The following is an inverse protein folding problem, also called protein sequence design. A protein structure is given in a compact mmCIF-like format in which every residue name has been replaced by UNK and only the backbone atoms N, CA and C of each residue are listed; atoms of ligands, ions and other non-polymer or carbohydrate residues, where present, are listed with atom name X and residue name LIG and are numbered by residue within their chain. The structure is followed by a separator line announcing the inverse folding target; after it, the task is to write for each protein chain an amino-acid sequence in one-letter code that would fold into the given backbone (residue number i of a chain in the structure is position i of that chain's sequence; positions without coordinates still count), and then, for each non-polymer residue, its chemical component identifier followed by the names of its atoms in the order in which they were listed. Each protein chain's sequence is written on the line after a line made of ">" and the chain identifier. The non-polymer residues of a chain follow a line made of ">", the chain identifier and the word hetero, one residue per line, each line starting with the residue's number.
data_IF_015395060264
#
_entry.id   IF_015395060264
#
_cell.length_a   1.000
_cell.length_b   1.000
_cell.length_c   1.000
_cell.angle_alpha   90.00
_cell.angle_beta   90.00
_cell.angle_gamma   90.00
#
_symmetry.space_group_name_H-M   'P 1'
#
loop_
_entity.id
_entity.type
_entity.pdbx_description
1 polymer ?
#
# COMPACT_ATOMS: atom_id res chain seq x y z
N UNK A 1 -71.27 -22.12 -5.76
CA UNK A 1 -71.37 -20.10 -5.79
C UNK A 1 -69.68 -20.13 -5.26
N UNK A 2 -68.70 -20.23 -5.62
CA UNK A 2 -67.37 -19.91 -5.25
C UNK A 2 -66.68 -19.34 -5.58
N UNK A 3 -66.85 -18.03 -5.53
CA UNK A 3 -66.34 -16.76 -6.46
C UNK A 3 -64.29 -17.10 -5.68
N UNK A 4 -63.44 -16.99 -6.53
CA UNK A 4 -62.08 -17.04 -6.28
C UNK A 4 -61.70 -15.92 -6.66
N UNK A 5 -61.47 -14.73 -5.59
CA UNK A 5 -60.95 -13.51 -5.64
C UNK A 5 -59.61 -13.88 -5.97
N UNK A 6 -58.88 -13.65 -7.61
CA UNK A 6 -57.50 -13.25 -7.76
C UNK A 6 -57.04 -12.54 -7.20
N UNK A 7 -56.04 -12.34 -6.64
CA UNK A 7 -55.19 -11.12 -6.24
C UNK A 7 -53.84 -10.68 -7.04
N UNK A 8 -54.59 -9.77 -7.72
CA UNK A 8 -53.50 -9.21 -8.78
C UNK A 8 -52.11 -8.52 -8.00
N UNK A 9 -50.89 -8.98 -7.67
CA UNK A 9 -50.10 -8.34 -7.07
C UNK A 9 -49.16 -7.89 -8.50
N UNK A 10 -49.48 -6.33 -8.56
CA UNK A 10 -48.98 -5.84 -9.16
C UNK A 10 -47.14 -5.36 -8.47
N UNK A 11 -46.14 -6.35 -9.00
CA UNK A 11 -44.86 -6.04 -8.87
C UNK A 11 -44.60 -4.34 -9.33
N UNK A 12 -44.58 -3.23 -9.04
CA UNK A 12 -43.39 -1.96 -9.68
C UNK A 12 -42.56 -2.40 -9.58
N UNK A 13 -41.67 -2.65 -10.60
CA UNK A 13 -40.62 -2.60 -10.75
C UNK A 13 -39.73 -1.25 -10.69
N UNK A 14 -39.65 -0.84 -9.21
CA UNK A 14 -39.03 0.90 -9.60
C UNK A 14 -37.32 0.69 -9.65
N UNK A 15 -37.41 0.95 -10.91
CA UNK A 15 -36.00 1.31 -11.47
C UNK A 15 -35.47 2.19 -10.62
N UNK A 16 -35.05 2.09 -9.63
CA UNK A 16 -34.05 2.76 -9.54
C UNK A 16 -32.86 3.40 -10.18
N UNK A 17 -33.25 4.66 -10.50
CA UNK A 17 -32.14 5.25 -11.81
C UNK A 17 -31.39 5.79 -10.50
N UNK A 18 -30.10 5.04 -10.41
CA UNK A 18 -28.59 5.57 -9.55
C UNK A 18 -29.04 6.40 -9.65
N UNK A 19 -29.02 7.57 -8.43
CA UNK A 19 -28.34 8.94 -8.51
C UNK A 19 -27.18 8.74 -8.46
N UNK A 20 -27.00 9.21 -9.70
CA UNK A 20 -25.02 9.71 -9.92
C UNK A 20 -24.93 10.36 -9.27
N UNK A 21 -24.49 10.71 -8.05
CA UNK A 21 -24.00 11.85 -6.97
C UNK A 21 -22.39 12.05 -7.57
N UNK A 22 -22.45 13.11 -8.20
CA UNK A 22 -20.83 13.66 -8.19
C UNK A 22 -20.43 14.03 -7.10
N UNK A 23 -18.93 13.52 -6.25
CA UNK A 23 -18.41 13.67 -5.69
C UNK A 23 -17.43 15.21 -5.92
N UNK A 24 -17.61 15.81 -4.60
CA UNK A 24 -17.65 17.62 -4.91
C UNK A 24 -16.20 18.00 -4.38
N UNK A 25 -15.55 18.92 -5.01
CA UNK A 25 -14.54 19.19 -4.66
C UNK A 25 -13.69 19.59 -2.91
N UNK A 26 -14.69 19.41 -2.29
CA UNK A 26 -14.47 18.81 -1.07
C UNK A 26 -14.12 17.33 -0.55
N UNK A 27 -14.54 16.60 -1.01
CA UNK A 27 -14.19 15.11 -0.72
C UNK A 27 -12.66 14.79 -1.41
N UNK A 28 -12.46 15.30 -2.56
CA UNK A 28 -10.85 14.94 -3.20
C UNK A 28 -10.09 15.68 -3.91
N UNK A 29 -8.98 15.84 -3.20
CA UNK A 29 -7.87 16.54 -3.54
C UNK A 29 -6.95 16.12 -4.92
N UNK A 30 -6.43 16.76 -5.31
CA UNK A 30 -5.72 16.35 -6.48
C UNK A 30 -4.34 16.87 -6.57
N UNK A 31 -3.50 16.76 -6.75
CA UNK A 31 -1.84 17.19 -6.88
C UNK A 31 -0.83 16.80 -7.49
N UNK A 32 -0.54 17.19 -8.41
CA UNK A 32 0.85 16.86 -9.06
C UNK A 32 1.92 16.57 -8.40
N UNK A 33 2.68 15.83 -8.85
CA UNK A 33 4.08 15.07 -7.78
C UNK A 33 5.20 15.45 -8.53
N UNK A 34 5.90 16.07 -7.83
CA UNK A 34 7.45 16.43 -8.38
C UNK A 34 8.17 15.62 -7.55
N UNK A 35 9.16 14.87 -8.75
CA UNK A 35 10.34 13.54 -7.79
C UNK A 35 11.43 14.84 -7.62
N UNK A 36 12.13 14.53 -6.37
CA UNK A 36 13.18 15.37 -5.76
C UNK A 36 14.45 14.85 -5.61
N UNK A 37 14.43 13.31 -6.52
CA UNK A 37 15.48 12.48 -6.17
C UNK A 37 17.13 13.39 -6.39
N UNK A 38 18.34 12.97 -5.40
CA UNK A 38 18.99 14.03 -5.51
C UNK A 38 19.79 13.97 -7.41
N UNK A 39 19.28 12.68 -7.69
CA UNK A 39 20.46 12.24 -8.90
C UNK A 39 19.19 12.49 -10.22
N UNK A 40 17.49 12.62 -9.75
CA UNK A 40 16.54 12.24 -10.67
C UNK A 40 15.79 13.30 -10.47
N UNK A 41 16.00 14.49 -10.16
CA UNK A 41 14.85 15.17 -10.26
C UNK A 41 13.80 15.84 -11.44
N UNK A 42 12.33 15.79 -10.59
CA UNK A 42 11.91 15.85 -12.17
C UNK A 42 10.68 16.70 -11.58
N UNK A 43 10.42 17.28 -11.77
CA UNK A 43 9.13 19.17 -11.43
C UNK A 43 8.31 18.69 -12.30
N UNK A 44 7.13 18.97 -11.96
CA UNK A 44 5.80 19.14 -12.90
C UNK A 44 5.91 17.86 -13.64
N UNK A 45 6.05 16.21 -13.29
CA UNK A 45 6.14 14.96 -13.59
C UNK A 45 4.29 15.12 -14.37
N UNK A 46 4.62 13.68 -14.75
CA UNK A 46 3.32 13.10 -15.42
C UNK A 46 2.46 12.34 -13.89
N UNK A 47 2.79 12.21 -13.09
CA UNK A 47 2.53 11.79 -12.03
C UNK A 47 1.38 12.82 -11.41
N UNK A 48 0.15 12.32 -11.42
CA UNK A 48 -0.96 12.74 -10.26
C UNK A 48 -1.40 12.03 -8.99
N UNK A 49 -1.67 12.75 -8.18
CA UNK A 49 -2.03 12.02 -6.78
C UNK A 49 -3.36 12.42 -6.35
N UNK A 50 -4.10 11.48 -6.12
CA UNK A 50 -5.37 11.68 -5.11
C UNK A 50 -5.46 11.73 -3.95
N UNK A 51 -6.15 12.30 -3.00
CA UNK A 51 -6.09 12.46 -1.71
C UNK A 51 -7.74 12.25 -1.53
N UNK A 52 -8.50 11.16 -0.84
CA UNK A 52 -9.92 11.50 -0.77
C UNK A 52 -9.92 11.25 0.76
N UNK A 53 -10.75 12.20 1.62
CA UNK A 53 -11.39 11.95 2.38
C UNK A 53 -12.34 11.01 2.81
N UNK A 54 -12.35 10.05 3.48
CA UNK A 54 -12.71 8.56 3.59
C UNK A 54 -14.50 9.13 3.92
N UNK A 55 -14.46 9.57 5.36
CA UNK A 55 -16.02 10.14 5.89
C UNK A 55 -16.64 11.11 5.43
N UNK A 56 -16.37 11.75 4.71
CA UNK A 56 -16.82 12.97 4.01
C UNK A 56 -17.13 11.93 2.87
N UNK A 57 -16.34 11.76 1.84
CA UNK A 57 -16.79 10.83 0.55
C UNK A 57 -17.88 9.51 0.80
N UNK A 58 -18.12 9.20 1.65
CA UNK A 58 -18.92 7.75 2.24
C UNK A 58 -20.22 8.83 2.66
N UNK A 59 -20.10 9.26 3.55
CA UNK A 59 -21.50 10.19 4.04
C UNK A 59 -22.05 11.08 2.97
N UNK A 60 -21.21 12.06 1.76
CA UNK A 60 -21.93 12.73 1.05
C UNK A 60 -22.81 11.45 0.00
N UNK A 61 -21.99 10.14 -0.20
CA UNK A 61 -22.41 9.46 -1.38
C UNK A 61 -23.38 8.74 -0.54
N UNK A 62 -23.56 8.59 0.98
CA UNK A 62 -24.58 7.70 1.15
C UNK A 62 -24.42 6.20 1.72
N UNK A 63 -22.95 6.06 1.23
CA UNK A 63 -22.46 4.62 0.99
C UNK A 63 -21.32 4.15 2.05
N UNK A 64 -20.96 3.41 3.00
CA UNK A 64 -20.44 2.61 4.15
C UNK A 64 -19.00 2.19 3.60
N UNK A 65 -19.29 1.70 2.39
CA UNK A 65 -17.82 1.75 1.62
C UNK A 65 -18.41 1.58 -0.32
N UNK A 66 -17.70 2.02 -0.92
CA UNK A 66 -17.47 1.44 -2.34
C UNK A 66 -15.94 2.02 -3.02
N UNK A 67 -16.57 2.20 -4.49
CA UNK A 67 -15.49 2.57 -5.27
C UNK A 67 -15.56 4.03 -6.36
N UNK A 68 -14.37 4.93 -6.30
CA UNK A 68 -14.15 6.09 -6.82
C UNK A 68 -13.34 5.68 -7.65
N UNK A 69 -14.03 6.16 -9.03
CA UNK A 69 -13.51 6.28 -10.73
C UNK A 69 -13.95 7.63 -11.26
N UNK A 70 -12.85 7.68 -11.52
CA UNK A 70 -11.84 9.46 -11.70
C UNK A 70 -11.74 9.36 -13.47
N UNK A 71 -12.58 10.07 -14.27
CA UNK A 71 -12.29 10.38 -15.46
C UNK A 71 -11.58 11.78 -16.38
N UNK A 72 -10.63 12.14 -16.88
CA UNK A 72 -10.22 12.84 -17.41
C UNK A 72 -9.80 13.17 -18.40
N UNK A 73 -9.00 13.78 -19.16
CA UNK A 73 -8.77 14.01 -20.98
C UNK A 73 -7.61 12.67 -21.44
N UNK A 74 -7.14 12.48 -19.76
CA UNK A 74 -6.13 11.09 -20.18
C UNK A 74 -6.78 10.09 -20.10
N UNK A 75 -8.16 10.03 -20.14
CA UNK A 75 -9.00 8.68 -20.22
C UNK A 75 -9.51 8.41 -18.23
N UNK A 76 -9.85 6.67 -18.24
CA UNK A 76 -10.27 6.40 -16.59
C UNK A 76 -8.77 5.99 -16.30
N UNK A 77 -8.60 7.64 -15.61
CA UNK A 77 -7.15 7.76 -14.70
C UNK A 77 -7.06 7.22 -13.12
N UNK A 78 -7.95 6.80 -12.42
CA UNK A 78 -8.26 5.96 -11.24
C UNK A 78 -9.10 5.46 -11.33
N UNK A 79 -8.83 4.04 -11.62
CA UNK A 79 -9.45 2.49 -11.68
C UNK A 79 -10.08 1.70 -10.80
N UNK A 80 -10.78 2.13 -9.86
CA UNK A 80 -11.59 1.27 -8.78
C UNK A 80 -10.99 1.46 -7.35
N UNK A 81 -10.50 2.71 -7.08
CA UNK A 81 -10.43 2.88 -5.85
C UNK A 81 -10.97 2.64 -4.39
N UNK A 82 -10.71 1.23 -3.75
CA UNK A 82 -12.10 1.25 -2.98
C UNK A 82 -11.85 1.55 -1.47
N UNK A 83 -12.66 2.44 -0.89
CA UNK A 83 -12.89 3.56 -0.09
C UNK A 83 -13.85 2.24 0.94
N UNK A 84 -13.31 2.34 2.05
CA UNK A 84 -14.29 1.84 2.66
C UNK A 84 -14.00 2.42 4.50
N UNK A 85 -15.27 2.98 4.61
CA UNK A 85 -15.06 4.41 6.34
C UNK A 85 -14.95 3.03 7.21
N UNK A 86 -15.30 1.67 7.38
CA UNK A 86 -14.80 0.84 8.54
C UNK A 86 -13.73 0.49 8.80
N UNK A 87 -12.36 0.98 7.81
CA UNK A 87 -11.33 0.25 7.58
C UNK A 87 -10.44 1.42 8.95
N UNK A 88 -11.17 2.33 9.31
CA UNK A 88 -10.38 3.56 10.31
C UNK A 88 -9.35 4.07 9.73
N UNK A 89 -8.67 4.59 8.34
CA UNK A 89 -8.69 5.39 7.67
C UNK A 89 -8.95 6.64 7.88
N UNK A 90 -8.03 7.71 8.22
CA UNK A 90 -8.81 9.15 7.45
C UNK A 90 -8.86 9.72 6.44
N UNK A 91 -7.67 8.94 5.36
CA UNK A 91 -7.90 9.68 3.95
C UNK A 91 -7.17 8.20 3.30
N UNK A 92 -7.61 8.31 2.15
CA UNK A 92 -7.60 6.90 0.75
C UNK A 92 -6.66 7.81 -0.11
N UNK A 93 -5.43 7.34 -0.56
CA UNK A 93 -4.28 7.73 -1.19
C UNK A 93 -4.37 6.95 -2.81
N UNK A 94 -4.31 7.57 -3.70
CA UNK A 94 -3.58 7.04 -4.85
C UNK A 94 -3.36 7.64 -5.91
N UNK A 95 -1.81 7.47 -7.12
CA UNK A 95 -1.22 8.45 -7.90
C UNK A 95 -1.98 7.28 -9.09
N UNK A 96 -1.62 8.19 -10.11
CA UNK A 96 -1.99 8.18 -11.51
C UNK A 96 -1.69 9.13 -12.36
N UNK A 97 -1.52 8.37 -14.28
CA UNK A 97 -1.14 9.28 -15.10
C UNK A 97 -2.07 10.32 -15.40
N UNK A 98 -1.32 12.09 -14.95
CA UNK A 98 -1.89 13.06 -15.81
C UNK A 98 -2.77 13.14 -16.93
N UNK A 99 -1.68 12.20 -18.02
CA UNK A 99 -2.19 12.26 -19.60
C UNK A 99 -0.87 13.38 -20.00
N UNK A 100 -0.01 13.95 -19.34
CA UNK A 100 0.52 15.14 -20.20
C UNK A 100 2.21 14.91 -20.06
N UNK A 101 2.41 15.31 -21.09
CA UNK A 101 4.13 15.55 -21.30
C UNK A 101 4.90 15.90 -19.82
N UNK A 102 5.96 15.56 -19.54
CA UNK A 102 6.79 15.49 -18.11
C UNK A 102 7.41 17.17 -18.54
N UNK A 103 6.90 17.39 -17.51
CA UNK A 103 7.77 19.41 -17.06
C UNK A 103 6.35 20.16 -17.47
N UNK A 104 5.22 19.85 -18.03
CA UNK A 104 4.17 20.22 -17.78
C UNK A 104 3.65 20.92 -16.96
N UNK A 105 3.26 21.75 -16.37
CA UNK A 105 2.43 22.70 -14.95
C UNK A 105 1.19 22.58 -15.04
N UNK A 106 0.62 21.73 -14.06
CA UNK A 106 -0.78 21.02 -14.41
C UNK A 106 -1.35 22.20 -12.94
N UNK A 107 -1.80 22.96 -13.31
CA UNK A 107 -2.42 23.92 -11.72
C UNK A 107 -4.04 23.71 -12.26
N UNK A 108 -4.59 23.05 -13.02
CA UNK A 108 -6.31 22.57 -12.94
C UNK A 108 -6.25 21.06 -13.73
N UNK A 109 -7.39 20.48 -13.11
CA UNK A 109 -7.56 19.16 -13.51
C UNK A 109 -9.12 19.34 -13.90
N UNK A 110 -9.38 19.11 -15.11
CA UNK A 110 -11.30 18.93 -15.89
C UNK A 110 -11.79 17.41 -15.50
N UNK A 111 -12.06 17.16 -14.75
CA UNK A 111 -12.03 16.03 -14.12
C UNK A 111 -14.34 15.54 -13.78
N UNK A 112 -14.35 14.32 -14.30
CA UNK A 112 -15.77 13.35 -14.21
C UNK A 112 -15.65 12.63 -13.10
N UNK A 113 -15.93 12.65 -12.01
CA UNK A 113 -15.38 12.12 -10.44
C UNK A 113 -16.73 10.94 -10.66
N UNK A 114 -17.02 9.50 -10.29
CA UNK A 114 -18.24 8.65 -9.89
C UNK A 114 -17.99 7.73 -8.36
N UNK A 115 -18.91 7.79 -7.38
CA UNK A 115 -18.42 6.97 -6.39
C UNK A 115 -19.41 5.63 -6.62
N UNK A 116 -19.14 4.34 -6.90
CA UNK A 116 -20.40 3.51 -7.01
C UNK A 116 -19.88 2.68 -6.35
N UNK A 117 -21.45 1.74 -5.65
CA UNK A 117 -21.79 0.52 -4.84
C UNK A 117 -20.00 -0.45 -5.14
N UNK A 118 -20.64 -1.14 -6.63
CA UNK A 118 -19.46 -1.98 -7.26
C UNK A 118 -18.63 -1.47 -8.18
N UNK A 119 -17.68 -2.21 -8.26
CA UNK A 119 -16.55 -2.34 -9.36
C UNK A 119 -16.55 -2.41 -10.60
N UNK A 120 -16.86 -1.06 -11.32
CA UNK A 120 -16.73 -0.84 -13.15
C UNK A 120 -15.75 -1.61 -13.04
N UNK A 121 -16.23 -2.64 -14.80
CA UNK A 121 -15.28 -2.97 -15.77
C UNK A 121 -15.27 -1.77 -16.74
N UNK A 122 -16.18 -0.66 -17.23
CA UNK A 122 -15.42 0.06 -17.92
C UNK A 122 -15.94 1.09 -17.33
N UNK A 123 -15.52 2.16 -17.82
CA UNK A 123 -15.68 3.76 -17.20
C UNK A 123 -15.78 4.81 -18.20
N UNK A 124 -16.84 5.59 -18.71
CA UNK A 124 -16.64 6.82 -19.45
C UNK A 124 -16.66 7.92 -18.97
N UNK A 125 -16.71 8.86 -20.17
CA UNK A 125 -16.76 10.54 -19.49
C UNK A 125 -18.26 10.56 -19.07
N UNK A 126 -18.22 12.01 -18.52
CA UNK A 126 -19.58 12.56 -17.72
C UNK A 126 -19.65 13.77 -17.89
N UNK A 127 -20.19 14.84 -16.46
CA UNK A 127 -20.50 15.57 -16.45
C UNK A 127 -18.70 16.00 -15.39
N UNK A 128 -18.39 17.30 -16.18
CA UNK A 128 -16.82 17.40 -15.59
C UNK A 128 -16.83 18.85 -15.06
N UNK A 129 -16.46 18.55 -13.65
CA UNK A 129 -15.72 19.54 -12.75
C UNK A 129 -14.48 20.29 -13.25
N UNK A 130 -13.90 21.42 -12.74
CA UNK A 130 -12.64 22.02 -12.74
C UNK A 130 -12.30 21.72 -11.33
N UNK A 131 -11.08 21.06 -10.95
CA UNK A 131 -10.34 20.94 -9.41
C UNK A 131 -9.40 21.56 -9.48
N UNK A 132 -8.58 22.44 -8.86
CA UNK A 132 -7.47 23.29 -8.00
C UNK A 132 -6.53 21.74 -8.10
N UNK A 133 -4.75 21.86 -9.16
CA UNK A 133 -4.25 20.86 -8.64
C UNK A 133 -3.07 21.86 -7.95
N UNK A 134 -2.59 20.96 -6.48
CA UNK A 134 -1.29 21.21 -5.82
C UNK A 134 0.15 20.69 -6.03
N UNK A 135 0.87 21.32 -5.72
CA UNK A 135 2.28 20.49 -6.00
C UNK A 135 2.31 19.41 -4.64
N UNK A 136 2.68 18.25 -4.45
CA UNK A 136 3.24 17.36 -3.84
C UNK A 136 4.84 17.01 -4.20
N UNK A 137 5.94 16.92 -3.11
CA UNK A 137 7.19 16.39 -3.20
C UNK A 137 6.72 14.47 -3.11
N UNK A 138 7.65 14.37 -3.49
CA UNK A 138 8.28 12.46 -3.80
C UNK A 138 9.47 12.79 -3.76
N UNK A 139 10.46 12.09 -2.48
CA UNK A 139 11.42 11.54 -2.36
C UNK A 139 11.39 10.40 -1.42
N UNK A 140 10.45 9.03 -1.70
CA UNK A 140 10.71 7.74 -1.34
C UNK A 140 12.31 6.87 -2.15
N UNK A 141 12.72 7.14 -1.43
CA UNK A 141 14.30 6.22 -2.05
C UNK A 141 14.79 5.84 -0.85
N UNK A 142 16.13 5.12 -1.31
CA UNK A 142 17.23 4.43 -0.09
C UNK A 142 17.63 3.02 0.10
N UNK A 143 17.38 2.43 -1.64
CA UNK A 143 17.50 1.13 -1.32
C UNK A 143 18.95 0.99 -2.05
N UNK A 144 20.13 0.43 -1.36
CA UNK A 144 21.52 0.31 -1.44
C UNK A 144 22.10 1.71 -1.17
N UNK A 145 23.44 1.72 -1.40
CA UNK A 145 24.59 2.81 -1.53
C UNK A 145 24.00 4.16 -2.64
N UNK A 146 23.02 3.46 -3.46
CA UNK A 146 23.03 4.37 -5.43
C UNK A 146 21.99 5.36 -4.76
N UNK A 147 22.10 6.44 -5.56
CA UNK A 147 21.24 7.50 -5.60
C UNK A 147 20.32 6.83 -6.20
N UNK A 148 18.76 7.25 -6.36
CA UNK A 148 18.04 7.17 -7.67
C UNK A 148 17.99 8.06 -8.44
N UNK A 149 18.42 7.15 -9.89
CA UNK A 149 18.60 7.94 -11.06
C UNK A 149 17.70 7.93 -11.83
N UNK A 150 16.48 7.50 -11.85
CA UNK A 150 15.17 7.52 -12.67
C UNK A 150 14.20 7.78 -11.77
N UNK A 151 13.32 8.59 -12.46
CA UNK A 151 11.75 8.09 -11.63
C UNK A 151 10.75 7.20 -12.39
N UNK A 152 10.26 6.86 -11.93
CA UNK A 152 9.35 5.41 -12.41
C UNK A 152 8.08 5.99 -13.18
N UNK A 153 7.47 5.75 -14.05
CA UNK A 153 6.38 6.05 -14.88
C UNK A 153 5.04 5.98 -14.16
N UNK A 154 3.82 6.73 -14.48
CA UNK A 154 2.56 6.07 -14.24
C UNK A 154 2.25 4.34 -14.36
N UNK A 155 1.36 4.06 -13.80
CA UNK A 155 0.82 3.16 -14.10
C UNK A 155 -0.28 2.96 -15.48
N UNK A 156 -0.14 1.90 -16.54
CA UNK A 156 -0.64 2.21 -18.04
C UNK A 156 -2.31 1.51 -17.21
N UNK A 157 -3.48 2.30 -17.90
CA UNK A 157 -4.54 1.71 -17.96
C UNK A 157 -4.81 -0.04 -17.62
N UNK A 158 -5.42 -0.34 -16.54
CA UNK A 158 -5.67 -1.74 -16.40
C UNK A 158 -7.19 -2.24 -17.04
N UNK A 159 -6.91 -3.31 -17.43
CA UNK A 159 -8.58 -4.18 -18.15
C UNK A 159 -8.84 -4.73 -16.87
N UNK A 160 -10.21 -4.73 -16.52
CA UNK A 160 -10.65 -5.55 -15.32
C UNK A 160 -11.94 -6.81 -16.16
N UNK A 161 -11.83 -7.83 -15.36
CA UNK A 161 -12.87 -9.02 -15.51
C UNK A 161 -13.69 -8.80 -14.99
N UNK A 162 -15.10 -8.95 -15.60
CA UNK A 162 -16.61 -8.73 -14.69
C UNK A 162 -16.76 -9.85 -14.32
N UNK A 163 -15.93 -11.20 -14.44
CA UNK A 163 -16.01 -12.51 -13.90
C UNK A 163 -14.85 -12.54 -12.46
N UNK A 164 -13.73 -11.68 -12.32
CA UNK A 164 -12.73 -11.70 -11.89
C UNK A 164 -13.12 -10.98 -10.10
N UNK A 165 -12.58 -11.87 -9.33
CA UNK A 165 -12.57 -11.60 -8.12
C UNK A 165 -12.34 -10.45 -7.46
N UNK A 166 -13.51 -10.28 -6.38
CA UNK A 166 -13.60 -8.83 -5.73
C UNK A 166 -13.55 -9.19 -4.15
N UNK A 167 -12.23 -8.81 -3.62
CA UNK A 167 -12.28 -8.46 -2.08
C UNK A 167 -11.77 -7.62 -1.49
N UNK A 168 -11.82 -7.45 0.04
CA UNK A 168 -10.67 -6.66 0.79
C UNK A 168 -10.23 -7.41 1.68
N UNK A 169 -9.07 -7.12 2.01
CA UNK A 169 -8.41 -7.25 3.74
C UNK A 169 -7.48 -6.24 4.01
N UNK A 170 -7.86 -5.39 4.87
CA UNK A 170 -7.53 -4.28 5.76
C UNK A 170 -6.95 -4.55 7.07
N UNK A 171 -5.83 -4.50 7.43
CA UNK A 171 -5.75 -5.04 9.05
C UNK A 171 -5.76 -4.02 10.04
N UNK A 172 -6.25 -4.07 11.01
CA UNK A 172 -6.88 -2.77 12.16
C UNK A 172 -5.75 -2.05 12.05
N UNK A 173 -5.47 -0.71 11.84
CA UNK A 173 -4.71 0.03 11.82
C UNK A 173 -4.82 0.98 13.08
N UNK A 174 -3.60 1.51 13.73
CA UNK A 174 -4.06 2.86 15.06
C UNK A 174 -3.26 3.92 14.24
N UNK A 175 -4.02 5.22 14.60
CA UNK A 175 -3.21 6.00 14.65
C UNK A 175 -1.70 6.36 15.15
N UNK A 176 -0.40 6.92 14.73
CA UNK A 176 0.74 6.63 15.24
C UNK A 176 1.51 5.42 14.74
N UNK A 177 1.03 4.30 13.39
CA UNK A 177 2.12 3.36 13.30
C UNK A 177 3.00 3.70 12.06
N UNK A 178 2.78 4.96 11.77
CA UNK A 178 3.33 5.46 10.91
C UNK A 178 4.48 6.60 11.14
N UNK A 179 5.54 6.81 10.66
CA UNK A 179 6.33 7.72 11.55
C UNK A 179 7.22 8.62 10.45
N UNK A 180 7.63 9.67 9.86
CA UNK A 180 8.42 10.15 8.92
C UNK A 180 9.90 10.06 9.31
N UNK A 181 10.97 9.96 8.15
CA UNK A 181 12.12 9.81 7.47
C UNK A 181 12.83 10.53 7.09
N UNK A 182 14.31 10.47 8.00
CA UNK A 182 14.98 11.42 7.31
C UNK A 182 15.89 10.54 5.79
N UNK A 183 16.41 11.41 4.91
CA UNK A 183 16.81 10.94 3.49
C UNK A 183 17.45 9.68 3.64
N UNK A 184 16.77 8.86 2.88
CA UNK A 184 17.08 7.40 2.69
C UNK A 184 16.55 6.40 3.24
N UNK A 185 16.10 6.65 4.35
CA UNK A 185 15.74 6.30 5.72
C UNK A 185 14.67 5.49 6.15
N UNK A 186 14.14 5.06 4.63
CA UNK A 186 12.82 4.02 4.37
C UNK A 186 12.86 2.62 5.16
N UNK A 187 14.04 2.27 5.03
CA UNK A 187 14.02 0.49 5.89
C UNK A 187 14.20 0.77 7.31
N UNK A 188 14.80 1.41 8.04
CA UNK A 188 14.50 1.46 9.38
C UNK A 188 13.46 1.82 10.00
N UNK A 189 12.31 2.72 8.82
CA UNK A 189 11.01 3.45 9.29
C UNK A 189 10.08 2.03 9.11
N UNK A 190 10.43 0.94 8.02
CA UNK A 190 9.40 0.22 7.30
C UNK A 190 9.45 -0.50 9.16
N UNK A 191 11.01 -1.34 9.53
CA UNK A 191 10.95 -1.90 10.58
C UNK A 191 10.15 -1.37 11.64
N UNK A 192 10.38 0.52 11.96
CA UNK A 192 9.81 0.83 12.86
C UNK A 192 8.38 0.65 13.22
N UNK A 193 7.40 0.99 12.41
CA UNK A 193 6.18 0.48 11.49
C UNK A 193 5.74 -1.07 11.65
N UNK A 194 6.44 -1.99 11.54
CA UNK A 194 6.20 -2.96 11.77
C UNK A 194 6.47 -3.47 13.59
N UNK A 195 7.06 -2.89 14.10
CA UNK A 195 7.55 -3.34 15.50
C UNK A 195 6.51 -2.46 16.37
N UNK A 196 5.85 -1.19 15.98
CA UNK A 196 5.10 -0.92 16.46
C UNK A 196 4.08 -1.31 16.94
N UNK A 197 2.99 -2.17 14.82
CA UNK A 197 2.48 -2.53 15.33
C UNK A 197 1.86 -4.26 15.59
N UNK A 198 3.38 -4.86 15.82
CA UNK A 198 3.65 -5.65 16.79
C UNK A 198 3.17 -5.38 18.17
N UNK A 199 3.60 -4.14 18.75
CA UNK A 199 3.69 -4.11 19.96
C UNK A 199 2.01 -3.63 20.41
N UNK A 200 1.43 -2.59 18.88
CA UNK A 200 -0.07 -2.52 19.76
C UNK A 200 -0.63 -3.55 19.56
N UNK A 201 -0.43 -4.24 18.77
CA UNK A 201 -1.58 -5.39 18.62
C UNK A 201 -1.36 -6.66 19.50
N UNK A 202 0.09 -6.93 19.83
CA UNK A 202 0.14 -8.29 20.89
C UNK A 202 1.04 -8.07 21.79
N UNK A 203 0.99 -7.10 22.21
CA UNK A 203 1.94 -6.30 23.49
C UNK A 203 3.46 -6.66 23.26
N UNK A 204 4.14 -7.04 22.30
CA UNK A 204 5.79 -6.98 22.08
C UNK A 204 6.37 -5.83 22.74
N UNK A 205 7.03 -6.45 24.02
CA UNK A 205 7.38 -5.19 24.54
C UNK A 205 8.85 -4.32 23.54
N UNK A 206 8.54 -3.60 22.99
CA UNK A 206 9.27 -2.73 22.03
C UNK A 206 10.30 -1.50 23.04
N UNK A 207 11.46 -1.56 23.11
CA UNK A 207 12.15 -1.01 24.46
C UNK A 207 12.30 0.56 24.62
N UNK A 208 11.91 1.00 22.99
CA UNK A 208 12.34 2.29 22.25
C UNK A 208 11.24 2.65 21.31
N UNK A 209 10.85 4.52 22.12
CA UNK A 209 9.81 4.93 21.28
C UNK A 209 9.73 5.22 19.88
N UNK A 210 8.66 4.94 19.37
CA UNK A 210 8.45 5.05 17.61
C UNK A 210 8.21 6.41 17.81
N UNK A 211 9.16 7.11 16.61
CA UNK A 211 8.64 8.59 16.88
C UNK A 211 10.33 8.83 15.45
N UNK A 212 10.18 9.70 15.30
CA UNK A 212 11.15 10.28 14.26
C UNK A 212 12.46 10.21 15.33
N UNK A 213 13.76 9.53 14.30
CA UNK A 213 14.91 9.62 14.55
C UNK A 213 15.91 9.69 13.68
N UNK A 214 17.66 9.18 14.23
CA UNK A 214 18.09 9.24 13.21
C UNK A 214 19.20 8.37 13.97
N UNK A 215 19.88 7.82 13.31
CA UNK A 215 21.57 6.85 13.98
C UNK A 215 22.21 7.65 14.88
N UNK A 216 22.40 6.60 16.34
CA UNK A 216 23.12 7.52 17.46
C UNK A 216 22.19 8.24 18.36
N UNK A 217 20.97 8.00 18.37
CA UNK A 217 19.69 8.60 18.96
C UNK A 217 19.02 7.21 19.93
N UNK A 218 17.87 7.42 20.52
CA UNK A 218 17.14 6.92 21.36
C UNK A 218 16.20 6.16 20.65
N UNK A 219 14.88 6.81 19.72
CA UNK A 219 14.04 6.52 18.87
C UNK A 219 14.11 4.90 18.39
N UNK A 220 13.30 4.41 18.28
CA UNK A 220 12.90 3.12 17.47
C UNK A 220 13.84 3.31 16.42
N UNK A 221 13.09 4.00 15.60
CA UNK A 221 14.09 4.63 13.86
C UNK A 221 15.62 4.73 14.28
N UNK A 222 15.87 5.35 15.48
CA UNK A 222 17.62 5.89 15.28
C UNK A 222 18.37 4.65 16.16
N UNK A 223 17.58 3.70 16.74
CA UNK A 223 18.49 2.37 16.66
C UNK A 223 18.63 1.22 15.94
N UNK A 224 17.24 1.06 15.15
CA UNK A 224 17.45 0.20 13.65
C UNK A 224 18.19 1.04 12.96
N UNK A 225 18.80 2.52 12.79
CA UNK A 225 19.69 2.89 11.54
C UNK A 225 20.75 2.60 12.40
N UNK A 226 21.23 2.95 13.64
CA UNK A 226 22.59 2.50 13.74
C UNK A 226 22.69 0.96 14.06
N UNK A 227 21.92 -0.43 13.85
CA UNK A 227 22.37 -1.20 13.92
C UNK A 227 22.60 -1.89 11.92
N UNK A 228 21.76 -1.06 11.07
CA UNK A 228 21.85 -1.32 10.13
C UNK A 228 23.10 -0.81 9.39
N UNK A 229 23.51 0.18 10.62
CA UNK A 229 25.24 1.02 10.06
C UNK A 229 24.89 1.85 8.97
N UNK A 230 23.69 2.39 8.80
CA UNK A 230 24.06 3.33 7.56
C UNK A 230 24.60 4.20 7.67
N UNK A 231 25.44 4.81 6.67
CA UNK A 231 25.99 6.11 6.83
C UNK A 231 25.47 7.19 6.81
N UNK A 232 25.33 7.83 7.64
CA UNK A 232 24.22 9.59 7.89
C UNK A 232 25.06 10.12 8.50
N UNK A 233 25.07 12.08 7.95
CA UNK A 233 25.70 13.05 8.68
C UNK A 233 24.47 14.01 9.04
N UNK A 234 23.18 13.83 8.65
CA UNK A 234 22.00 14.96 9.07
C UNK A 234 20.86 14.15 8.33
N UNK A 235 19.42 14.59 8.82
CA UNK A 235 18.35 14.07 8.73
C UNK A 235 18.38 14.32 6.89
N UNK A 236 18.77 15.32 6.23
CA UNK A 236 18.53 15.53 4.75
C UNK A 236 19.80 14.93 4.24
N UNK A 237 20.90 14.23 4.65
CA UNK A 237 21.66 13.73 4.02
C UNK A 237 22.34 12.08 4.70
N UNK A 238 21.75 10.96 3.62
CA UNK A 238 22.17 9.85 4.27
C UNK A 238 22.57 9.09 2.91
N UNK A 239 22.55 7.85 3.23
CA UNK A 239 22.96 6.56 2.67
C UNK A 239 21.70 5.63 2.68
N UNK A 240 20.81 5.10 1.56
CA UNK A 240 20.32 3.81 1.60
C UNK A 240 21.29 2.83 2.55
N UNK A 241 20.52 1.51 2.39
CA UNK A 241 20.84 0.04 2.96
C UNK A 241 20.45 -1.34 1.69
N UNK A 242 21.73 -1.88 2.03
CA UNK A 242 20.95 -3.07 1.16
C UNK A 242 20.47 -4.19 2.20
N UNK A 243 19.80 -5.30 0.93
CA UNK A 243 18.79 -5.82 1.75
C UNK A 243 19.39 -7.14 3.01
N UNK A 244 20.86 -7.14 2.75
CA UNK A 244 21.48 -8.02 3.39
C UNK A 244 21.58 -7.55 4.68
N UNK A 245 22.50 -6.20 4.29
CA UNK A 245 22.62 -5.59 5.66
C UNK A 245 21.56 -4.94 6.66
N UNK A 246 20.27 -4.94 5.97
CA UNK A 246 18.64 -4.27 6.44
C UNK A 246 18.42 -5.32 6.92
N UNK A 247 18.64 -6.68 6.67
CA UNK A 247 18.05 -7.36 7.61
C UNK A 247 19.16 -7.96 8.86
N UNK A 248 20.07 -8.05 8.48
CA UNK A 248 21.10 -8.23 9.57
C UNK A 248 20.97 -7.17 10.65
N UNK A 249 20.85 -5.61 10.13
CA UNK A 249 20.49 -4.48 11.15
C UNK A 249 19.52 -4.99 12.15
N UNK A 250 18.52 -5.62 11.16
CA UNK A 250 17.12 -5.97 11.97
C UNK A 250 17.43 -6.97 12.92
N UNK A 251 17.97 -8.29 12.89
CA UNK A 251 18.53 -9.02 13.49
C UNK A 251 19.34 -8.70 14.83
N UNK A 252 20.22 -7.75 14.27
CA UNK A 252 20.97 -7.65 15.43
C UNK A 252 19.86 -6.71 16.81
N UNK A 253 19.42 -5.85 16.21
CA UNK A 253 18.56 -5.06 16.81
C UNK A 253 17.75 -5.95 17.61
N UNK A 254 17.10 -6.85 17.12
CA UNK A 254 16.19 -8.00 17.82
C UNK A 254 16.97 -9.13 18.96
N UNK A 255 18.05 -9.17 18.86
CA UNK A 255 19.10 -9.72 19.64
C UNK A 255 19.52 -8.74 21.02
N UNK A 256 20.05 -7.68 20.55
CA UNK A 256 20.22 -6.89 21.61
C UNK A 256 19.34 -6.07 22.50
N UNK A 257 18.05 -5.95 22.41
CA UNK A 257 17.04 -5.69 23.38
C UNK A 257 16.50 -6.78 23.43
N UNK A 258 16.50 -8.46 23.34
CA UNK A 258 16.03 -9.31 23.82
C UNK A 258 14.57 -9.78 23.13
N UNK A 259 14.70 -9.17 21.94
CA UNK A 259 13.29 -9.77 21.38
C UNK A 259 13.33 -10.84 20.06
N UNK A 260 14.80 -11.13 19.97
CA UNK A 260 15.06 -12.69 19.33
C UNK A 260 14.57 -13.48 19.14
N UNK A 261 14.26 -14.19 20.70
CA UNK A 261 13.13 -15.22 20.76
C UNK A 261 11.61 -15.14 20.60
N UNK A 262 11.35 -13.77 20.83
CA UNK A 262 10.01 -13.08 20.68
C UNK A 262 8.70 -13.20 18.94
N UNK A 263 9.94 -13.33 17.94
CA UNK A 263 9.06 -13.60 16.72
C UNK A 263 9.83 -14.28 15.85
N UNK A 264 8.49 -14.76 14.40
CA UNK A 264 8.78 -15.65 13.58
C UNK A 264 8.97 -14.42 12.81
N UNK A 265 9.91 -14.61 11.90
CA UNK A 265 10.59 -13.85 10.26
C UNK A 265 10.78 -15.20 9.06
N UNK A 266 10.04 -14.66 8.17
CA UNK A 266 9.62 -15.23 7.02
C UNK A 266 9.58 -14.36 5.86
N UNK A 267 10.69 -14.70 4.60
CA UNK A 267 10.76 -14.01 3.41
C UNK A 267 9.98 -14.61 2.02
N UNK A 268 9.85 -13.52 1.26
CA UNK A 268 10.12 -13.55 -0.46
C UNK A 268 10.60 -13.23 -1.06
N UNK A 269 11.73 -13.60 -1.94
CA UNK A 269 12.32 -12.47 -2.73
C UNK A 269 13.89 -12.42 -2.37
N UNK A 270 14.97 -11.98 -2.91
CA UNK A 270 16.13 -11.98 -2.26
C UNK A 270 16.70 -10.42 -2.78
N UNK A 271 16.07 -9.71 -3.34
CA UNK A 271 16.28 -8.24 -3.52
C UNK A 271 17.16 -8.17 -4.73
N UNK A 272 18.15 -7.65 -5.09
CA UNK A 272 18.52 -7.17 -6.01
C UNK A 272 20.49 -6.59 -5.90
N UNK A 273 21.16 -6.65 -7.04
CA UNK A 273 22.19 -6.23 -6.48
C UNK A 273 22.97 -6.82 -5.66
N UNK A 274 24.44 -6.24 -5.27
CA UNK A 274 25.56 -6.61 -4.72
C UNK A 274 25.08 -7.15 -3.16
N UNK A 275 24.34 -6.56 -2.23
CA UNK A 275 23.90 -6.72 -1.45
C UNK A 275 22.63 -7.48 -1.38
N UNK A 276 22.09 -8.53 -2.73
CA UNK A 276 20.40 -9.49 -2.61
C UNK A 276 21.22 -10.03 -1.30
N UNK A 277 20.17 -11.12 -0.77
CA UNK A 277 19.83 -11.85 -0.23
C UNK A 277 20.84 -13.00 -0.53
N UNK A 278 21.41 -14.03 0.08
CA UNK A 278 21.43 -15.42 -0.23
C UNK A 278 20.55 -16.01 -0.16
N UNK A 279 20.36 -16.91 -1.34
CA UNK A 279 19.47 -18.21 -1.81
C UNK A 279 18.90 -18.84 -0.49
N UNK A 280 17.77 -19.13 -0.50
CA UNK A 280 17.54 -20.25 1.09
C UNK A 280 17.56 -19.27 2.89
N UNK A 281 17.43 -19.74 3.51
CA UNK A 281 16.96 -19.11 4.68
C UNK A 281 18.24 -18.15 5.13
N UNK A 282 17.96 -16.97 5.54
CA UNK A 282 18.62 -16.14 6.09
C UNK A 282 19.00 -16.14 7.87
N UNK A 283 20.43 -16.17 7.81
CA UNK A 283 20.76 -16.26 10.04
C UNK A 283 21.80 -15.81 9.81
N UNK A 284 21.24 -14.64 10.88
CA UNK A 284 22.31 -13.57 11.37
C UNK A 284 21.97 -13.37 12.96
N UNK A 285 22.57 -12.99 13.73
CA UNK A 285 22.57 -12.84 15.30
C UNK A 285 21.65 -13.60 16.32
N UNK A 286 21.91 -15.17 15.23
CA UNK A 286 21.06 -16.14 16.40
C UNK A 286 19.33 -15.90 16.14
N UNK A 287 18.75 -15.23 14.95
CA UNK A 287 18.11 -15.57 14.34
C UNK A 287 17.75 -15.44 12.94
N UNK A 288 16.93 -16.55 12.09
CA UNK A 288 16.62 -16.83 11.17
C UNK A 288 15.02 -16.70 9.98
N UNK A 289 15.25 -16.13 9.25
CA UNK A 289 14.03 -15.58 8.45
C UNK A 289 14.24 -17.28 7.43
N UNK A 290 13.27 -17.23 7.93
CA UNK A 290 12.68 -18.69 6.48
C UNK A 290 12.54 -17.78 4.99
N UNK A 291 13.19 -18.73 3.68
CA UNK A 291 13.18 -18.41 2.72
C UNK A 291 11.61 -19.20 2.26
N UNK A 292 10.73 -18.69 1.42
CA UNK A 292 9.73 -19.09 0.91
C UNK A 292 9.30 -18.71 -0.29
N UNK A 293 10.17 -18.37 -1.02
CA UNK A 293 10.16 -17.87 -2.14
C UNK A 293 10.10 -19.24 -3.21
N UNK A 294 9.16 -19.08 -4.16
CA UNK A 294 8.94 -19.96 -5.01
C UNK A 294 9.90 -19.36 -6.41
N UNK A 295 10.96 -20.08 -6.58
CA UNK A 295 12.07 -19.61 -7.70
C UNK A 295 12.77 -18.08 -7.41
N UNK A 296 12.53 -18.01 -6.18
CA UNK A 296 13.17 -16.33 -5.85
C UNK A 296 12.64 -15.13 -5.90
N UNK A 297 11.15 -15.36 -6.20
CA UNK A 297 10.51 -14.20 -6.12
C UNK A 297 8.96 -13.55 -5.34
N UNK A 298 8.73 -12.68 -5.29
CA UNK A 298 8.07 -12.34 -4.49
C UNK A 298 6.27 -12.76 -5.28
N UNK A 299 5.47 -12.61 -4.94
CA UNK A 299 3.87 -13.44 -5.19
C UNK A 299 2.95 -11.97 -3.88
N UNK A 300 2.30 -12.00 -4.91
CA UNK A 300 0.93 -10.99 -4.15
C UNK A 300 0.05 -12.06 -3.48
N UNK A 301 -0.16 -13.64 -3.63
CA UNK A 301 -0.52 -14.17 -2.25
C UNK A 301 0.23 -14.83 -1.23
N UNK A 302 1.39 -14.69 -1.66
CA UNK A 302 2.38 -14.92 -0.12
C UNK A 302 1.79 -13.65 0.79
N UNK A 303 2.09 -12.46 0.19
CA UNK A 303 1.72 -11.28 0.92
C UNK A 303 0.87 -11.06 2.15
N UNK A 304 -0.63 -11.26 0.85
CA UNK A 304 -1.94 -11.32 1.39
C UNK A 304 -1.97 -12.85 2.37
N UNK A 305 -1.68 -13.66 2.11
CA UNK A 305 -1.74 -14.48 2.94
C UNK A 305 -0.93 -14.34 4.29
N UNK A 306 0.13 -13.53 4.43
CA UNK A 306 0.53 -12.91 5.57
C UNK A 306 -0.31 -12.37 6.24
N UNK A 307 -0.49 -11.47 5.80
CA UNK A 307 -1.85 -10.21 6.33
C UNK A 307 -2.75 -10.83 6.91
N UNK A 308 -3.24 -11.86 6.16
CA UNK A 308 -4.78 -12.35 6.57
C UNK A 308 -4.75 -13.34 7.68
N UNK A 309 -2.98 -13.78 8.24
CA UNK A 309 -2.40 -14.24 9.23
C UNK A 309 -2.54 -13.15 10.44
N UNK A 310 -2.59 -11.93 10.24
CA UNK A 310 -2.50 -10.78 10.82
C UNK A 310 -0.84 -10.70 10.89
N UNK A 311 -0.13 -11.20 10.44
CA UNK A 311 1.75 -10.87 10.51
C UNK A 311 1.63 -9.64 9.50
N UNK A 312 2.90 -9.01 10.44
CA UNK A 312 3.59 -7.85 9.97
C UNK A 312 4.06 -7.89 8.84
N UNK A 313 3.75 -7.03 7.63
CA UNK A 313 4.61 -7.41 6.56
C UNK A 313 5.57 -5.80 5.74
N UNK A 314 6.27 -6.43 5.28
CA UNK A 314 7.52 -5.06 4.72
C UNK A 314 7.73 -5.82 3.61
N UNK A 315 8.08 -4.87 2.62
CA UNK A 315 8.14 -4.51 1.14
C UNK A 315 8.97 -3.86 0.94
N UNK A 316 9.91 -4.63 0.14
CA UNK A 316 10.58 -3.40 -0.69
C UNK A 316 10.65 -3.51 -2.37
N UNK A 317 10.49 -2.49 -3.02
CA UNK A 317 10.03 -1.80 -3.65
C UNK A 317 11.49 -1.60 -4.66
N UNK A 318 11.86 -2.41 -6.15
CA UNK A 318 12.85 -1.69 -6.54
C UNK A 318 12.23 -0.69 -7.81
N UNK A 319 13.26 0.58 -8.12
CA UNK A 319 12.60 0.78 -9.18
C UNK A 319 13.69 0.80 -10.48
N UNK A 320 13.18 0.74 -11.38
CA UNK A 320 13.58 0.31 -12.92
C UNK A 320 13.80 0.94 -13.93
N UNK A 321 14.76 1.38 -14.62
CA UNK A 321 14.79 2.25 -16.20
C UNK A 321 14.63 1.35 -17.01
N UNK A 322 13.21 0.94 -17.21
CA UNK A 322 12.83 0.05 -18.19
C UNK A 322 13.51 0.20 -19.81
N UNK A 323 13.99 1.05 -20.14
CA UNK A 323 14.51 1.59 -21.04
C UNK A 323 15.72 0.87 -21.55
N UNK A 324 16.54 0.40 -20.24
CA UNK A 324 17.80 0.60 -19.92
C UNK A 324 17.71 -1.01 -19.38
N UNK A 325 16.95 -1.46 -18.61
CA UNK A 325 16.77 -2.52 -17.70
C UNK A 325 17.62 -2.39 -16.58
N UNK A 326 18.00 -1.40 -16.14
CA UNK A 326 19.18 -1.14 -15.09
C UNK A 326 17.85 -0.93 -13.74
N UNK A 327 18.75 -1.09 -12.70
CA UNK A 327 18.01 -0.84 -11.47
C UNK A 327 18.42 0.42 -11.03
N UNK A 328 17.84 1.02 -10.76
CA UNK A 328 18.06 2.55 -10.54
C UNK A 328 17.93 3.10 -9.39
N UNK A 329 17.29 2.42 -8.00
CA UNK A 329 16.88 2.99 -6.63
C UNK A 329 15.82 1.95 -6.06
N UNK A 330 14.95 2.30 -5.01
CA UNK A 330 14.26 1.62 -4.81
C UNK A 330 13.14 2.36 -2.86
N UNK A 331 12.56 1.62 -2.69
CA UNK A 331 11.76 2.14 -0.95
C UNK A 331 11.24 0.83 -0.40
N UNK A 332 11.52 1.13 0.80
CA UNK A 332 10.73 0.25 1.61
C UNK A 332 9.54 0.69 2.26
N UNK A 333 8.50 -0.35 2.46
CA UNK A 333 7.14 0.30 2.98
C UNK A 333 6.73 -0.60 3.97
N UNK A 334 6.03 -0.24 4.62
CA UNK A 334 5.02 -1.52 5.64
C UNK A 334 3.67 -1.78 4.87
N UNK A 335 3.18 -3.18 4.44
CA UNK A 335 2.07 -3.38 4.02
C UNK A 335 0.94 -3.66 5.10
N UNK A 336 0.01 -2.92 5.31
CA UNK A 336 -1.15 -2.84 6.14
C UNK A 336 -2.39 -3.94 5.30
N UNK A 337 -2.59 -3.79 4.32
CA UNK A 337 -4.19 -4.15 3.42
C UNK A 337 -3.62 -4.90 2.05
N UNK A 338 -4.58 -5.85 1.40
CA UNK A 338 -4.45 -6.53 0.33
C UNK A 338 -5.88 -6.79 -0.28
N UNK A 339 -6.17 -6.63 -1.65
CA UNK A 339 -7.77 -7.00 -2.33
C UNK A 339 -7.55 -7.21 -3.66
N UNK A 340 -8.62 -7.62 -4.10
CA UNK A 340 -8.98 -7.65 -5.50
C UNK A 340 -9.85 -6.92 -6.32
N UNK A 341 -9.61 -6.27 -7.40
CA UNK A 341 -10.82 -5.86 -7.75
C UNK A 341 -11.32 -6.27 -9.22
N UNK A 342 -12.67 -7.18 -9.34
CA UNK A 342 -12.84 -7.32 -10.63
C UNK A 342 -11.16 -8.27 -11.36
N UNK A 343 -10.73 -9.20 -10.07
CA UNK A 343 -9.24 -9.66 -10.93
C UNK A 343 -8.35 -9.15 -10.93
N UNK A 344 -8.10 -7.70 -10.58
CA UNK A 344 -6.84 -6.85 -10.07
C UNK A 344 -6.62 -6.61 -9.09
N UNK A 345 -5.44 -7.53 -8.50
CA UNK A 345 -4.93 -7.12 -7.12
C UNK A 345 -4.41 -5.43 -7.02
N UNK A 346 -4.41 -5.84 -5.76
CA UNK A 346 -3.92 -4.08 -4.92
C UNK A 346 -3.40 -4.31 -3.60
N UNK A 347 -2.64 -3.71 -2.91
CA UNK A 347 -1.98 -3.66 -1.57
C UNK A 347 -2.56 -2.12 -1.10
N UNK A 348 -2.50 -1.66 -0.03
CA UNK A 348 -2.56 -1.39 1.26
C UNK A 348 -1.38 -0.65 2.07
N UNK A 349 -0.41 0.36 1.98
CA UNK A 349 0.98 0.73 2.47
C UNK A 349 1.01 1.53 3.43
N UNK A 350 2.04 1.63 4.22
CA UNK A 350 2.33 2.83 4.92
C UNK A 350 3.62 3.46 4.97
N UNK A 351 3.92 4.60 4.70
CA UNK A 351 5.60 4.93 4.07
C UNK A 351 5.00 6.77 4.32
N UNK A 352 6.86 7.04 4.24
CA UNK A 352 7.21 8.56 3.73
C UNK A 352 7.23 9.36 2.77
N UNK A 353 6.27 9.90 1.90
CA UNK A 353 6.80 10.04 0.50
C UNK A 353 7.68 10.84 0.31
N UNK A 354 8.09 11.95 1.26
CA UNK A 354 8.92 12.91 1.37
C UNK A 354 10.28 13.00 2.32
N UNK A 355 10.73 11.91 2.39
CA UNK A 355 12.20 11.53 2.89
C UNK A 355 12.98 13.02 2.89
N UNK A 356 12.53 14.21 2.70
CA UNK A 356 13.92 15.31 2.76
C UNK A 356 13.26 16.49 3.19
N UNK A 357 14.53 17.34 3.30
CA UNK A 357 13.98 18.92 3.83
C UNK A 357 14.05 19.68 2.11
N UNK A 358 13.58 18.93 0.94
CA UNK A 358 12.56 19.81 -0.26
C UNK A 358 11.17 19.92 0.02
N UNK A 359 10.48 20.74 -0.05
CA UNK A 359 9.32 20.61 1.20
C UNK A 359 8.59 20.07 2.53
N UNK A 360 9.80 19.75 3.61
CA UNK A 360 9.34 19.02 4.70
C UNK A 360 10.73 19.57 5.38
N UNK A 361 11.25 20.46 5.52
CA UNK A 361 12.29 20.60 6.44
C UNK A 361 12.07 20.12 7.98
N UNK A 362 11.43 20.21 8.39
CA UNK A 362 10.45 19.80 9.76
C UNK A 362 10.61 18.10 9.81
N UNK A 363 10.50 17.55 8.64
CA UNK A 363 9.80 16.15 9.11
C UNK A 363 8.34 15.76 8.98
N UNK A 364 7.55 17.28 8.63
CA UNK A 364 6.03 16.87 9.51
C UNK A 364 5.26 16.75 8.01
N UNK A 365 5.51 16.52 7.19
CA UNK A 365 4.40 16.01 5.95
C UNK A 365 5.37 14.67 5.47
N UNK A 366 4.23 14.22 4.68
CA UNK A 366 5.00 12.85 3.93
C UNK A 366 4.10 11.73 3.72
N UNK A 367 3.67 11.83 5.31
CA UNK A 367 3.13 10.73 6.02
C UNK A 367 2.07 10.21 4.86
N UNK A 368 1.58 8.96 4.43
CA UNK A 368 0.50 8.64 3.70
C UNK A 368 0.09 7.28 3.54
N UNK A 369 -0.96 6.73 3.54
CA UNK A 369 -1.94 5.45 3.24
C UNK A 369 -2.16 5.01 2.06
N UNK A 370 -1.23 4.94 1.08
CA UNK A 370 -2.00 4.46 -0.65
C UNK A 370 -2.04 2.92 -0.74
N UNK A 371 -3.43 3.20 -1.64
CA UNK A 371 -3.33 1.93 -2.36
C UNK A 371 -2.74 1.80 -4.02
N UNK A 372 -2.16 1.04 -3.96
CA UNK A 372 -1.49 0.62 -4.96
C UNK A 372 -1.90 -1.07 -6.36
N UNK A 373 -2.15 -0.66 -7.42
CA UNK A 373 -2.46 -1.93 -8.15
C UNK A 373 -1.35 -2.63 -8.16
N UNK A 374 -1.10 -4.09 -8.03
CA UNK A 374 -0.01 -4.81 -7.87
C UNK A 374 0.31 -6.40 -9.28
N UNK A 375 0.64 -5.85 -10.09
CA UNK A 375 0.14 -6.83 -11.48
C UNK A 375 1.40 -7.04 -12.11
N UNK A 376 2.01 -8.20 -12.32
CA UNK A 376 3.00 -8.27 -13.52
C UNK A 376 2.65 -8.07 -14.75
N UNK A 377 2.92 -7.04 -14.69
CA UNK A 377 2.69 -5.64 -16.53
C UNK A 377 4.18 -6.35 -17.79
N UNK A 378 5.24 -6.80 -17.28
CA UNK A 378 6.10 -7.20 -18.13
C UNK A 378 6.15 -8.49 -18.47
N UNK A 379 5.54 -9.51 -17.42
CA UNK A 379 5.41 -11.13 -17.71
C UNK A 379 7.18 -11.69 -17.17
N UNK A 380 7.49 -11.14 -16.34
CA UNK A 380 8.80 -11.49 -15.90
C UNK A 380 8.42 -12.55 -14.15
N UNK A 381 7.21 -12.34 -13.54
CA UNK A 381 6.55 -13.19 -12.88
C UNK A 381 6.91 -12.37 -11.43
N UNK A 382 7.69 -11.27 -11.93
CA UNK A 382 7.77 -10.69 -10.35
C UNK A 382 6.62 -9.50 -10.54
N UNK A 383 5.61 -9.01 -9.19
CA UNK A 383 4.39 -8.19 -9.38
C UNK A 383 4.95 -6.69 -9.40
N UNK A 384 4.76 -6.09 -10.50
CA UNK A 384 4.58 -4.37 -10.22
C UNK A 384 3.65 -3.63 -9.50
N UNK A 385 4.43 -2.81 -9.08
CA UNK A 385 3.91 -2.01 -8.07
C UNK A 385 3.87 -0.24 -8.18
N UNK A 386 2.16 0.17 -8.82
CA UNK A 386 1.40 1.08 -9.21
C UNK A 386 2.56 1.73 -10.40
N UNK A 387 3.45 0.74 -10.94
CA UNK A 387 3.94 1.74 -12.12
C UNK A 387 5.05 0.63 -12.96
N UNK A 388 4.60 0.45 -14.30
CA UNK A 388 5.52 -0.84 -15.28
C UNK A 388 7.14 -0.91 -14.98
N UNK A 389 7.57 0.18 -13.92
CA UNK A 389 9.05 0.42 -13.63
C UNK A 389 9.50 0.49 -12.33
N UNK A 390 8.65 -0.53 -11.36
CA UNK A 390 8.60 -0.42 -10.06
C UNK A 390 7.95 -2.15 -9.58
N UNK A 391 8.81 -2.32 -8.94
CA UNK A 391 8.95 -3.95 -8.87
C UNK A 391 8.90 -4.39 -7.31
N UNK A 392 8.06 -5.57 -6.72
CA UNK A 392 8.60 -5.93 -5.31
C UNK A 392 9.36 -6.81 -5.48
N UNK A 393 10.59 -6.64 -5.11
CA UNK A 393 11.64 -7.27 -5.15
C UNK A 393 11.87 -8.26 -3.72
N UNK A 394 11.56 -7.71 -2.84
CA UNK A 394 11.69 -8.56 -1.82
C UNK A 394 10.46 -8.50 -0.65
N UNK A 395 10.01 -9.17 0.38
CA UNK A 395 9.28 -9.22 1.51
C UNK A 395 9.17 -9.69 3.06
N UNK A 396 9.49 -9.53 3.62
CA UNK A 396 9.18 -9.84 5.01
C UNK A 396 7.88 -9.85 5.45
N UNK A 397 7.74 -10.86 6.16
CA UNK A 397 6.33 -11.21 7.15
C UNK A 397 7.71 -11.92 8.60
N UNK A 398 6.41 -11.00 9.17
CA UNK A 398 6.84 -11.35 10.93
C UNK A 398 5.80 -10.95 11.68
N UNK A 399 5.90 -12.06 13.11
CA UNK A 399 5.03 -12.71 13.76
C UNK A 399 5.53 -12.99 15.61
N UNK A 400 4.46 -12.79 16.10
CA UNK A 400 5.21 -13.28 17.79
C UNK A 400 5.09 -15.03 17.33
N UNK A 401 6.20 -14.87 18.12
CA UNK A 401 6.29 -16.71 18.59
C UNK A 401 4.54 -17.45 19.55
N UNK A 402 3.75 -18.45 19.07
CA UNK A 402 2.72 -18.84 19.64
C UNK A 402 3.20 -19.00 21.24
N UNK A 403 4.05 -18.87 21.12
CA UNK A 403 3.88 -19.40 23.22
C UNK A 403 3.83 -17.79 23.83
N UNK A 404 4.28 -16.65 23.14
CA UNK A 404 4.36 -15.73 24.08
C UNK A 404 2.95 -14.35 23.51
N UNK A 405 2.10 -15.42 23.17
CA UNK A 405 0.73 -14.40 22.82
C UNK A 405 0.14 -14.55 23.91
N UNK A 406 -0.13 -13.40 24.88
CA UNK A 406 -1.28 -13.54 25.94
C UNK A 406 -2.47 -13.53 25.12
N UNK A 407 -3.36 -14.22 25.71
CA UNK A 407 -4.62 -15.02 25.35
C UNK A 407 -5.29 -13.46 25.47
N UNK A 408 -5.28 -12.04 24.51
CA UNK A 408 -6.02 -11.85 24.22
C UNK A 408 -7.03 -12.03 23.20
N UNK A 409 -7.66 -12.92 23.11
CA UNK A 409 -8.61 -13.29 22.20
C UNK A 409 -8.51 -12.68 20.68
N UNK A 410 -8.18 -12.50 19.93
CA UNK A 410 -8.46 -11.30 18.85
C UNK A 410 -9.36 -11.60 18.32
N UNK A 411 -10.94 -11.37 18.50
CA UNK A 411 -11.62 -11.41 17.68
C UNK A 411 -11.86 -10.55 16.45
N UNK A 412 -11.05 -9.83 16.09
CA UNK A 412 -11.27 -9.13 14.58
C UNK A 412 -10.63 -9.92 13.91
N UNK A 413 -9.14 -10.93 14.06
CA UNK A 413 -9.09 -11.50 12.83
C UNK A 413 -9.35 -13.16 13.16
N UNK A 414 -9.91 -13.70 14.04
CA UNK A 414 -10.72 -15.53 14.04
C UNK A 414 -11.86 -14.90 13.94
N UNK A 415 -12.44 -14.04 13.79
CA UNK A 415 -14.03 -14.03 12.99
C UNK A 415 -13.90 -13.67 11.47
N UNK A 416 -12.90 -13.30 10.79
CA UNK A 416 -12.82 -13.29 9.67
C UNK A 416 -12.28 -14.38 9.26
N UNK A 417 -11.34 -15.33 9.73
CA UNK A 417 -11.13 -16.69 9.43
C UNK A 417 -12.14 -17.46 9.70
N UNK A 418 -13.28 -17.26 10.67
CA UNK A 418 -14.07 -18.22 10.44
C UNK A 418 -15.77 -17.96 9.61
N UNK A 419 -15.44 -16.78 9.37
CA UNK A 419 -16.39 -16.60 8.05
C UNK A 419 -16.18 -17.25 6.70
N UNK A 420 -14.79 -17.29 5.98
CA UNK A 420 -14.35 -17.90 5.46
C UNK A 420 -14.31 -19.17 5.19
N UNK A 421 -13.79 -20.09 6.56
CA UNK A 421 -14.42 -21.47 6.90
C UNK A 421 -15.86 -21.77 6.66
N UNK A 422 -17.07 -20.75 6.99
CA UNK A 422 -18.13 -20.97 7.18
C UNK A 422 -19.49 -20.83 6.22
N UNK A 423 -18.71 -20.31 5.35
CA UNK A 423 -19.37 -19.88 4.21
C UNK A 423 -19.27 -20.75 2.98
N UNK A 424 -18.82 -22.04 2.96
CA UNK A 424 -19.23 -22.95 2.17
C UNK A 424 -20.82 -23.89 2.04
N UNK A 425 -21.69 -23.55 2.76
CA UNK A 425 -23.09 -23.55 2.51
C UNK A 425 -23.69 -23.05 0.95
N UNK A 426 -23.57 -23.67 -0.17
CA UNK A 426 -24.27 -23.52 -1.57
C UNK A 426 -25.45 -23.04 -0.68
N UNK A 427 -25.68 -22.08 -1.70
CA UNK A 427 -27.64 -21.60 -1.97
C UNK A 427 -27.79 -22.36 -2.96
N UNK A 428 -28.12 -23.28 -2.92
CA UNK A 428 -29.06 -24.19 -3.99
C UNK A 428 -30.31 -23.75 -3.85
N UNK A 429 -30.72 -22.57 -4.60
CA UNK A 429 -31.76 -21.77 -5.31
C UNK A 429 -32.36 -23.26 -5.74
N UNK A 430 -33.51 -23.97 -5.32
CA UNK A 430 -34.61 -24.79 -5.83
C UNK A 430 -35.53 -24.02 -6.58
N UNK A 431 -35.04 -23.99 -7.36
CA UNK A 431 -36.08 -23.72 -8.73
C UNK A 431 -37.41 -24.70 -8.73
N UNK A 432 -38.84 -24.21 -7.81
CA UNK A 432 -39.78 -25.10 -7.84
C UNK A 432 -40.62 -24.48 -9.41
N UNK A 433 -40.53 -25.68 -10.11
CA UNK A 433 -41.63 -25.75 -11.07
C UNK A 433 -42.76 -25.84 -10.31
N UNK A 434 -43.25 -25.07 -10.59
CA UNK A 434 -45.04 -25.27 -10.79
C UNK A 434 -45.49 -24.73 -12.61
#
# INVERSE_FOLDING_TARGET
>A
MKERIAILIVITAICIMGLVLTASAEEVTFSQVDFVFTNANVPNSDWGRIEVDVAECTANQGLDEGYLNIYTDGGWVVQNLFIDNASGMDNDTMYFDLGVPLGTDVTSLSAYLEFTADPLVTFGDGLRSNYDVDTVYYNAEGIGTLLTSAVPRPMPPLVFDPTGETWDFTKPNKKGENVQTADCQCFPMSIANSLQYLENRYGLPVPHDHKIGLKGDNSLVGKLDTACDRSVINRTHGDGVWFDDMLEGKFKYLNETGLADKLVHRHQGYGYGSGALPIGDFTKHGITSKDESVGGKVTFEWICEQLKKCEDVEVVIQYENKTTGSITGGHAVRVFGCGKTNGVPYLRYKHDRNQTSQGDPNDEIGLEEPQVKVKDLDGDGMPNFGSNDTEICFALSESPKPTDVPILTPIGCILTLLAILGFGVIAIRRTYKR
#
